data_IF_812641126740
#
_entry.id   IF_812641126740
#
_cell.length_a   1.000
_cell.length_b   1.000
_cell.length_c   1.000
_cell.angle_alpha   90.00
_cell.angle_beta   90.00
_cell.angle_gamma   90.00
#
_symmetry.space_group_name_H-M   'P 1'
#
loop_
_entity.id
_entity.type
_entity.pdbx_description
1 polymer ?
#
# COMPACT_ATOMS: atom_id res chain seq x y z
N UNK A 1 -35.36 -27.04 -26.24
CA UNK A 1 -34.87 -26.60 -24.15
C UNK A 1 -35.14 -25.83 -23.67
N UNK A 2 -35.87 -25.70 -22.91
CA UNK A 2 -36.68 -24.65 -21.97
C UNK A 2 -35.59 -24.01 -21.32
N UNK A 3 -35.65 -22.34 -20.73
CA UNK A 3 -34.55 -21.78 -19.74
C UNK A 3 -36.02 -21.37 -18.78
N UNK A 4 -35.77 -21.92 -17.78
CA UNK A 4 -36.47 -21.75 -17.00
C UNK A 4 -35.95 -20.35 -15.99
N UNK A 5 -36.64 -18.79 -16.08
CA UNK A 5 -36.24 -17.61 -15.07
C UNK A 5 -36.10 -17.81 -13.84
N UNK A 6 -35.07 -17.77 -13.16
CA UNK A 6 -34.33 -17.15 -12.01
C UNK A 6 -35.48 -17.03 -11.61
N UNK A 7 -36.14 -16.79 -10.27
CA UNK A 7 -37.14 -16.07 -9.43
C UNK A 7 -36.26 -14.97 -8.98
N UNK A 8 -36.62 -13.78 -8.93
CA UNK A 8 -36.52 -12.18 -8.77
C UNK A 8 -36.40 -12.18 -7.15
N UNK A 9 -35.52 -12.45 -6.49
CA UNK A 9 -35.42 -12.04 -4.98
C UNK A 9 -35.88 -10.69 -4.49
N UNK A 10 -36.61 -10.53 -3.92
CA UNK A 10 -37.09 -9.58 -3.60
C UNK A 10 -36.43 -8.95 -2.16
N UNK A 11 -35.15 -7.84 -2.59
CA UNK A 11 -34.71 -7.06 -1.89
C UNK A 11 -35.17 -6.06 -0.82
N UNK A 12 -36.25 -6.05 -0.07
CA UNK A 12 -36.58 -5.68 0.87
C UNK A 12 -35.44 -5.02 2.13
N UNK A 13 -34.62 -3.91 1.60
CA UNK A 13 -33.58 -3.39 2.45
C UNK A 13 -34.26 -3.10 3.91
N UNK A 14 -33.88 -4.17 4.32
CA UNK A 14 -34.34 -4.18 6.56
C UNK A 14 -33.34 -3.37 6.95
N UNK A 15 -33.58 -2.05 7.26
CA UNK A 15 -32.56 -0.85 8.02
C UNK A 15 -31.63 -1.44 9.13
N UNK A 16 -32.51 -2.29 10.15
CA UNK A 16 -32.03 -3.13 11.17
C UNK A 16 -31.10 -3.82 10.95
N UNK A 17 -30.45 -4.36 9.42
CA UNK A 17 -29.68 -5.29 9.23
C UNK A 17 -28.55 -4.44 8.55
N UNK A 18 -28.66 -2.99 8.14
CA UNK A 18 -27.70 -1.86 7.98
C UNK A 18 -27.30 -1.65 9.67
N UNK A 19 -27.64 -1.70 10.59
CA UNK A 19 -26.97 -1.26 11.77
C UNK A 19 -26.16 -2.12 12.54
N UNK A 20 -26.82 -3.41 12.08
CA UNK A 20 -26.16 -4.38 12.82
C UNK A 20 -24.39 -4.48 12.18
N UNK A 21 -24.59 -4.21 10.66
CA UNK A 21 -22.86 -3.54 9.95
C UNK A 21 -22.14 -3.01 10.45
N UNK A 22 -22.50 -2.10 11.04
CA UNK A 22 -21.91 -1.09 11.65
C UNK A 22 -21.20 -1.18 12.93
N UNK A 23 -22.69 -1.76 13.95
CA UNK A 23 -22.19 -1.75 15.11
C UNK A 23 -21.08 -3.17 15.23
N UNK A 24 -20.87 -3.61 14.17
CA UNK A 24 -19.16 -4.71 14.27
C UNK A 24 -17.93 -3.99 13.79
N UNK A 25 -18.36 -2.81 12.95
CA UNK A 25 -16.78 -2.11 12.82
C UNK A 25 -16.32 -1.61 14.16
N UNK A 26 -15.24 -1.86 14.75
CA UNK A 26 -14.48 -1.30 15.44
C UNK A 26 -13.72 -0.31 14.68
N UNK A 27 -13.56 0.90 15.11
CA UNK A 27 -12.59 2.23 14.63
C UNK A 27 -11.43 1.79 14.44
N UNK A 28 -11.17 1.46 13.06
CA UNK A 28 -9.55 1.28 12.97
C UNK A 28 -8.68 2.19 13.63
N UNK A 29 -7.70 2.53 14.28
CA UNK A 29 -7.06 3.41 15.04
C UNK A 29 -6.60 4.42 13.96
N UNK A 30 -7.26 5.53 13.50
CA UNK A 30 -7.06 6.23 12.38
C UNK A 30 -5.25 6.33 12.20
N UNK A 31 -5.14 5.42 11.31
CA UNK A 31 -3.64 5.79 10.52
C UNK A 31 -3.13 7.41 10.44
N UNK A 32 -2.33 7.60 11.09
CA UNK A 32 -1.63 9.16 11.14
C UNK A 32 -1.81 9.08 9.43
N UNK A 33 -1.97 10.31 8.93
CA UNK A 33 -2.32 10.80 7.63
C UNK A 33 -0.85 10.62 7.27
N UNK A 34 -0.71 10.07 6.36
CA UNK A 34 0.76 9.49 5.47
C UNK A 34 1.24 11.17 5.27
N UNK A 35 2.35 12.06 5.82
CA UNK A 35 2.70 13.31 5.31
C UNK A 35 3.46 13.08 4.00
N UNK A 36 2.34 13.66 3.07
CA UNK A 36 3.11 13.63 1.66
C UNK A 36 4.61 13.84 1.35
N UNK A 37 5.34 12.81 1.12
CA UNK A 37 6.47 12.66 0.58
C UNK A 37 6.66 13.79 -0.24
N UNK A 38 7.99 14.72 -0.04
CA UNK A 38 8.06 15.48 -1.04
C UNK A 38 8.91 14.76 -2.22
N UNK A 39 8.76 15.43 -3.61
CA UNK A 39 9.76 14.64 -4.06
C UNK A 39 10.76 15.17 -4.00
N UNK A 40 12.23 14.41 -4.02
CA UNK A 40 13.62 14.94 -3.92
C UNK A 40 14.19 14.70 -5.35
N UNK A 41 14.31 15.85 -5.87
CA UNK A 41 15.43 14.62 -7.41
C UNK A 41 16.72 14.56 -7.13
N UNK A 42 17.39 13.54 -7.40
CA UNK A 42 19.09 13.31 -6.83
C UNK A 42 19.81 12.83 -8.09
N UNK A 43 20.60 13.30 -8.12
CA UNK A 43 21.90 13.61 -9.41
C UNK A 43 22.66 12.45 -8.79
N UNK A 44 22.56 10.92 -9.55
CA UNK A 44 23.34 9.91 -9.60
C UNK A 44 24.27 9.46 -10.58
N UNK A 45 25.87 9.13 -10.30
CA UNK A 45 26.43 8.69 -11.47
C UNK A 45 26.01 7.60 -12.41
N UNK A 46 25.57 7.41 -13.73
CA UNK A 46 25.20 6.12 -14.33
C UNK A 46 25.46 4.99 -13.79
N UNK A 47 27.01 4.61 -14.17
CA UNK A 47 27.18 3.28 -13.70
C UNK A 47 27.12 3.28 -11.90
N UNK A 48 26.81 3.63 -11.33
CA UNK A 48 26.06 4.01 -9.49
C UNK A 48 25.13 3.43 -10.00
N UNK A 49 24.17 4.32 -10.78
CA UNK A 49 22.62 3.95 -10.78
C UNK A 49 22.42 2.20 -11.15
N UNK A 50 23.19 1.84 -11.90
CA UNK A 50 23.17 0.25 -12.68
C UNK A 50 23.51 -0.98 -11.18
N UNK A 51 24.50 -0.43 -10.79
CA UNK A 51 25.11 -0.99 -9.58
C UNK A 51 23.32 -1.28 -8.65
N UNK A 52 23.04 -0.39 -8.04
CA UNK A 52 22.09 0.13 -7.14
C UNK A 52 20.91 -0.74 -7.54
N UNK A 53 20.67 -0.94 -9.10
CA UNK A 53 19.57 -1.53 -9.82
C UNK A 53 19.58 -3.05 -9.71
N UNK A 54 21.05 -3.32 -10.30
CA UNK A 54 21.20 -4.95 -9.79
C UNK A 54 21.16 -5.22 -8.20
N UNK A 55 21.58 -4.65 -6.92
CA UNK A 55 21.16 -4.88 -6.23
C UNK A 55 19.76 -4.75 -5.42
N UNK A 56 19.19 -3.79 -5.98
CA UNK A 56 17.48 -3.91 -5.94
C UNK A 56 17.07 -5.10 -5.88
N UNK A 57 16.85 -5.18 -7.73
CA UNK A 57 17.00 -6.59 -7.83
C UNK A 57 16.89 -7.82 -6.91
N UNK A 58 18.42 -8.19 -6.99
CA UNK A 58 18.68 -8.74 -5.90
C UNK A 58 18.39 -8.95 -4.49
N UNK A 59 18.05 -7.92 -3.75
CA UNK A 59 16.70 -7.84 -2.28
C UNK A 59 15.28 -7.83 -2.56
N UNK A 60 15.27 -8.19 -3.69
CA UNK A 60 13.99 -7.75 -4.36
C UNK A 60 12.97 -6.61 -3.67
N UNK A 61 14.04 -5.54 -3.72
CA UNK A 61 13.77 -4.42 -2.82
C UNK A 61 13.25 -3.48 -3.92
N UNK A 62 12.32 -2.37 -4.00
CA UNK A 62 11.90 -1.07 -5.32
C UNK A 62 13.84 -0.49 -5.17
N UNK A 63 14.14 0.75 -6.23
CA UNK A 63 15.25 1.76 -6.21
C UNK A 63 15.26 2.45 -5.03
N UNK A 64 14.13 3.08 -4.91
CA UNK A 64 14.03 3.97 -3.83
C UNK A 64 14.17 3.35 -2.52
N UNK A 65 12.90 2.47 -2.53
CA UNK A 65 13.42 1.35 -1.28
C UNK A 65 14.89 1.20 -0.66
N UNK A 66 15.86 0.89 -1.44
CA UNK A 66 17.28 0.88 -1.48
C UNK A 66 17.98 1.99 -1.09
N UNK A 67 17.67 2.86 -1.63
CA UNK A 67 18.14 3.88 -1.78
C UNK A 67 17.96 4.42 -0.16
N UNK A 68 16.62 4.53 0.63
CA UNK A 68 15.95 4.89 1.57
C UNK A 68 16.65 3.96 2.84
N UNK A 69 16.91 2.75 2.39
CA UNK A 69 17.61 1.65 3.35
C UNK A 69 19.11 2.20 3.81
N UNK A 70 19.78 2.63 2.44
CA UNK A 70 21.05 2.98 2.52
C UNK A 70 21.45 4.27 3.47
N UNK A 71 20.20 5.01 3.14
CA UNK A 71 20.50 6.42 4.21
C UNK A 71 20.25 6.41 5.07
N UNK A 72 19.03 5.42 5.65
CA UNK A 72 18.77 4.89 6.91
C UNK A 72 20.54 4.45 7.86
N UNK A 73 20.61 3.72 7.43
CA UNK A 73 21.65 2.66 7.28
C UNK A 73 22.67 3.60 8.25
N UNK A 74 23.26 4.83 6.97
CA UNK A 74 24.12 5.49 7.61
C UNK A 74 24.18 6.28 8.49
N UNK A 75 22.89 6.71 8.83
CA UNK A 75 22.29 7.78 9.90
C UNK A 75 22.72 6.80 11.26
N UNK A 76 22.45 5.67 11.05
CA UNK A 76 21.96 4.75 12.18
C UNK A 76 23.92 4.28 12.65
N UNK A 77 24.74 4.11 11.93
CA UNK A 77 26.35 4.05 11.91
C UNK A 77 26.86 5.36 12.34
N UNK A 78 26.47 6.71 12.50
CA UNK A 78 27.15 8.02 12.66
C UNK A 78 26.51 8.31 13.93
N UNK A 79 25.87 8.13 14.87
CA UNK A 79 25.19 7.75 16.57
C UNK A 79 26.38 6.72 17.18
#
# INVERSE_FOLDING_TARGET
>A
MSVQRKPKRDLSANPDQASAFIDGSAPKPAESPKQNKKPIPHRIDPALLERLDAQAKRRGMSRSGLMNYYISKGLDEDE
#
